data_IF_701689088997
#
_entry.id   IF_701689088997
#
_cell.length_a   1.000
_cell.length_b   1.000
_cell.length_c   1.000
_cell.angle_alpha   90.00
_cell.angle_beta   90.00
_cell.angle_gamma   90.00
#
_symmetry.space_group_name_H-M   'P 1'
#
loop_
_entity.id
_entity.type
_entity.pdbx_description
1 polymer ?
#
# COMPACT_ATOMS: atom_id res chain seq x y z
N UNK A 1 -18.77 -6.00 -0.82
CA UNK A 1 -19.33 -6.57 -1.87
C UNK A 1 -19.19 -7.91 -2.47
N UNK A 2 -20.53 -8.36 -2.33
CA UNK A 2 -20.52 -9.67 -3.29
C UNK A 2 -21.04 -9.77 -4.64
N UNK A 3 -20.50 -9.93 -5.11
CA UNK A 3 -20.52 -9.94 -7.09
C UNK A 3 -21.81 -11.08 -7.19
N UNK A 4 -22.69 -10.12 -7.96
CA UNK A 4 -23.77 -11.44 -8.61
C UNK A 4 -23.69 -12.84 -8.81
N UNK A 5 -24.35 -13.89 -7.76
CA UNK A 5 -24.22 -15.11 -8.28
C UNK A 5 -22.86 -15.67 -6.77
N UNK A 6 -22.40 -14.63 -6.39
CA UNK A 6 -21.40 -15.16 -5.18
C UNK A 6 -22.64 -14.71 -3.71
N UNK A 7 -22.38 -16.34 -2.69
CA UNK A 7 -22.91 -15.81 -1.47
C UNK A 7 -22.02 -15.62 -0.28
N UNK A 8 -22.19 -14.86 0.59
CA UNK A 8 -21.36 -14.21 1.44
C UNK A 8 -21.32 -15.42 2.56
N UNK A 9 -19.73 -15.51 2.97
CA UNK A 9 -19.78 -16.58 3.82
C UNK A 9 -20.78 -17.10 5.08
N UNK A 10 -20.87 -18.33 5.88
CA UNK A 10 -21.77 -18.80 6.45
C UNK A 10 -21.53 -18.06 8.00
N UNK A 11 -22.61 -17.56 8.27
CA UNK A 11 -22.93 -16.53 9.51
C UNK A 11 -22.40 -15.12 9.40
N UNK A 12 -22.01 -14.48 8.28
CA UNK A 12 -21.82 -13.22 8.11
C UNK A 12 -23.20 -12.47 7.93
N UNK A 13 -23.03 -11.44 9.01
CA UNK A 13 -25.11 -10.40 8.38
C UNK A 13 -24.20 -9.74 6.97
N UNK A 14 -25.26 -9.87 6.37
CA UNK A 14 -24.95 -9.31 4.95
C UNK A 14 -26.15 -8.45 4.62
N UNK A 15 -25.70 -6.98 4.64
CA UNK A 15 -26.58 -5.48 4.33
C UNK A 15 -26.48 -5.17 2.66
N UNK A 16 -27.13 -4.57 2.57
CA UNK A 16 -27.44 -4.32 0.66
C UNK A 16 -26.73 -2.64 1.18
N UNK A 17 -25.70 -2.62 -0.27
CA UNK A 17 -25.13 -2.07 -0.40
C UNK A 17 -25.66 -0.33 -0.96
N UNK A 18 -25.03 0.84 -0.63
CA UNK A 18 -25.86 2.21 -1.07
C UNK A 18 -26.14 1.96 -2.94
N UNK A 19 -25.34 1.60 -3.56
CA UNK A 19 -25.81 1.27 -5.63
C UNK A 19 -26.41 0.25 -5.83
N UNK A 20 -26.42 -0.67 -4.33
CA UNK A 20 -27.35 -1.92 -5.38
C UNK A 20 -25.97 -3.43 -5.24
N UNK A 21 -26.25 -4.07 -4.98
CA UNK A 21 -25.29 -5.64 -4.39
C UNK A 21 -25.62 -5.32 -3.22
N UNK A 22 -24.87 -6.88 -2.72
CA UNK A 22 -24.76 -7.10 -1.03
C UNK A 22 -22.96 -7.08 -0.60
N UNK A 23 -23.51 -6.61 0.98
CA UNK A 23 -21.72 -7.16 1.39
C UNK A 23 -22.00 -7.09 2.39
N UNK A 24 -21.11 -7.68 3.61
CA UNK A 24 -20.93 -7.69 4.98
C UNK A 24 -19.63 -7.32 5.27
N UNK A 25 -19.37 -7.07 6.68
CA UNK A 25 -18.65 -6.68 7.31
C UNK A 25 -17.69 -7.80 7.91
N UNK A 26 -16.31 -7.57 8.08
CA UNK A 26 -15.37 -8.38 9.06
C UNK A 26 -14.77 -7.95 9.91
N UNK A 27 -14.94 -8.44 11.03
CA UNK A 27 -14.04 -7.84 12.29
C UNK A 27 -12.39 -7.26 11.80
N UNK A 28 -11.42 -8.09 10.94
CA UNK A 28 -10.71 -7.94 10.44
C UNK A 28 -9.89 -6.48 10.13
N UNK A 29 -10.86 -5.60 9.34
CA UNK A 29 -10.75 -4.78 8.76
C UNK A 29 -9.62 -4.77 7.30
N UNK A 30 -9.46 -5.95 6.99
CA UNK A 30 -8.76 -6.16 6.05
C UNK A 30 -9.36 -6.98 4.88
N UNK A 31 -8.77 -6.53 4.16
CA UNK A 31 -8.95 -7.43 1.97
C UNK A 31 -10.78 -7.79 1.94
N UNK A 32 -10.58 -7.91 0.30
CA UNK A 32 -11.12 -8.47 -0.07
C UNK A 32 -11.72 -9.69 0.15
N UNK A 33 -13.30 -10.10 0.10
CA UNK A 33 -13.83 -11.81 0.37
C UNK A 33 -12.73 -12.15 -0.41
N UNK A 34 -11.61 -13.03 0.45
CA UNK A 34 -11.05 -14.04 -0.50
C UNK A 34 -11.96 -15.19 -0.64
N UNK A 35 -12.57 -15.23 -2.30
CA UNK A 35 -13.24 -16.07 -2.72
C UNK A 35 -12.59 -17.53 -2.00
N UNK A 36 -13.58 -18.33 -2.44
CA UNK A 36 -13.77 -19.91 -1.83
C UNK A 36 -12.52 -20.42 -2.48
N UNK A 37 -11.04 -21.50 -2.18
CA UNK A 37 -10.35 -21.73 -2.56
C UNK A 37 -11.31 -22.62 -4.30
N UNK A 38 -11.02 -22.68 -5.42
CA UNK A 38 -11.38 -23.84 -6.17
C UNK A 38 -11.64 -25.35 -5.76
N UNK A 39 -12.50 -25.47 -6.16
CA UNK A 39 -13.54 -26.86 -5.43
C UNK A 39 -12.15 -28.39 -5.09
N UNK A 40 -11.58 -28.10 -6.76
CA UNK A 40 -10.60 -29.17 -6.62
C UNK A 40 -9.01 -28.89 -6.06
N UNK A 41 -8.86 -27.42 -5.74
CA UNK A 41 -7.14 -27.13 -5.36
C UNK A 41 -6.88 -27.54 -3.83
N UNK A 42 -5.85 -28.33 -4.16
CA UNK A 42 -5.00 -28.42 -2.65
C UNK A 42 -3.56 -28.16 -2.39
N UNK A 43 -3.26 -26.50 -2.16
CA UNK A 43 -1.87 -26.37 -1.74
C UNK A 43 -0.26 -27.61 -1.57
N UNK A 44 0.17 -27.13 -2.62
CA UNK A 44 1.50 -28.14 -1.95
C UNK A 44 2.36 -27.12 -1.51
N UNK A 45 3.27 -28.15 -1.06
CA UNK A 45 4.51 -27.58 -0.07
C UNK A 45 4.93 -26.59 -0.95
N UNK A 46 5.47 -25.55 -0.70
CA UNK A 46 6.32 -24.51 -1.56
C UNK A 46 5.09 -23.33 -2.06
N UNK A 47 3.71 -23.73 -2.26
CA UNK A 47 3.00 -23.02 -2.67
C UNK A 47 2.83 -21.66 -1.82
N UNK A 48 2.58 -20.34 -2.45
CA UNK A 48 2.01 -18.82 -1.64
C UNK A 48 0.74 -19.34 -1.85
N UNK A 49 -0.12 -18.85 -0.37
CA UNK A 49 -1.38 -19.09 0.02
C UNK A 49 -2.00 -17.92 0.18
N UNK A 50 -3.05 -17.09 0.40
CA UNK A 50 -3.83 -16.01 1.34
C UNK A 50 -5.02 -16.76 2.63
N UNK A 51 -4.48 -16.02 3.99
CA UNK A 51 -5.14 -16.88 4.86
C UNK A 51 -6.43 -15.98 4.73
N UNK A 52 -7.55 -17.23 4.97
CA UNK A 52 -8.74 -16.78 4.44
C UNK A 52 -9.82 -16.91 5.77
N UNK A 53 -9.10 -16.17 6.85
CA UNK A 53 -9.82 -16.55 8.21
C UNK A 53 -10.91 -14.74 8.38
N UNK A 54 -12.36 -15.18 7.94
CA UNK A 54 -12.86 -13.73 7.97
C UNK A 54 -12.81 -13.40 8.98
N UNK A 55 -12.36 -12.21 9.55
CA UNK A 55 -12.63 -11.75 10.93
C UNK A 55 -11.76 -11.58 12.00
N UNK A 56 -10.57 -12.70 11.30
CA UNK A 56 -9.21 -12.38 12.02
C UNK A 56 -8.03 -11.68 11.42
N UNK A 57 -7.54 -10.95 12.35
CA UNK A 57 -6.15 -10.01 11.49
C UNK A 57 -5.30 -10.67 10.47
N UNK A 58 -5.26 -11.78 10.99
CA UNK A 58 -4.59 -13.05 9.63
C UNK A 58 -5.23 -12.69 8.26
N UNK A 59 -6.29 -12.34 8.21
CA UNK A 59 -7.40 -12.54 6.96
C UNK A 59 -6.12 -11.73 5.72
N UNK A 60 -6.50 -12.18 4.60
CA UNK A 60 -5.43 -11.69 2.99
C UNK A 60 -4.04 -12.14 3.53
N UNK A 61 -3.46 -12.13 4.81
CA UNK A 61 -2.11 -12.13 4.88
C UNK A 61 -1.56 -13.13 3.93
N UNK A 62 -0.42 -13.02 3.27
CA UNK A 62 0.50 -13.92 2.53
C UNK A 62 1.02 -14.65 2.92
N UNK A 63 1.63 -15.98 2.56
CA UNK A 63 2.40 -16.53 3.42
C UNK A 63 2.85 -18.12 2.19
N UNK A 64 3.79 -18.69 3.22
CA UNK A 64 4.54 -20.04 1.85
C UNK A 64 3.80 -21.12 2.77
N UNK A 65 3.50 -22.21 1.73
CA UNK A 65 2.74 -23.62 2.41
C UNK A 65 4.38 -24.41 2.71
N UNK A 66 4.75 -24.54 4.11
CA UNK A 66 6.29 -25.77 4.55
C UNK A 66 5.58 -26.59 4.73
N UNK A 67 4.59 -26.77 4.98
CA UNK A 67 4.46 -28.73 5.36
C UNK A 67 2.96 -29.21 4.71
N UNK A 68 2.98 -29.96 4.85
CA UNK A 68 1.14 -30.68 4.62
C UNK A 68 1.21 -31.84 5.90
N UNK A 69 0.03 -31.27 6.63
CA UNK A 69 -0.58 -32.50 8.06
C UNK A 69 -1.77 -33.53 6.69
N UNK A 70 -1.78 -34.48 7.84
CA UNK A 70 -2.75 -35.48 7.30
C UNK A 70 -2.92 -36.25 8.16
N UNK A 71 -3.89 -35.78 9.43
CA UNK A 71 -4.88 -36.41 10.87
C UNK A 71 -6.09 -36.90 10.40
N UNK A 72 -6.39 -38.36 9.52
CA UNK A 72 -7.27 -38.49 9.25
C UNK A 72 -8.15 -37.96 7.85
N UNK A 73 -9.10 -37.47 7.86
CA UNK A 73 -9.57 -37.46 6.52
C UNK A 73 -8.97 -35.90 6.56
N UNK A 74 -8.99 -34.98 7.47
CA UNK A 74 -8.63 -33.84 7.67
C UNK A 74 -6.98 -33.71 6.95
N UNK A 75 -6.81 -32.64 6.21
CA UNK A 75 -5.68 -31.99 5.39
C UNK A 75 -5.24 -30.94 5.86
N UNK A 76 -4.00 -30.74 6.77
CA UNK A 76 -3.45 -29.37 7.04
C UNK A 76 -2.55 -28.76 6.28
N UNK A 77 -2.04 -27.74 6.44
CA UNK A 77 -0.94 -27.18 6.05
C UNK A 77 -0.59 -25.99 7.01
N UNK A 78 0.81 -26.43 7.34
CA UNK A 78 1.78 -25.54 7.95
C UNK A 78 2.19 -24.38 6.98
N UNK A 79 2.10 -22.99 7.30
CA UNK A 79 2.32 -22.21 6.86
C UNK A 79 2.85 -21.23 7.08
N UNK A 80 4.41 -20.15 6.83
CA UNK A 80 4.93 -19.51 6.60
C UNK A 80 5.04 -17.79 6.46
N UNK A 81 4.74 -17.16 7.72
CA UNK A 81 4.23 -15.79 6.60
C UNK A 81 5.31 -14.97 5.87
N UNK A 82 4.69 -14.41 4.98
CA UNK A 82 5.82 -14.04 3.81
C UNK A 82 5.37 -12.19 4.31
N UNK A 83 6.42 -11.96 4.68
CA UNK A 83 6.74 -10.29 5.19
C UNK A 83 6.35 -10.12 6.60
N UNK A 84 5.83 -11.19 7.26
CA UNK A 84 5.97 -10.94 8.77
C UNK A 84 6.11 -12.10 9.33
N UNK A 85 6.53 -12.11 11.10
CA UNK A 85 6.70 -12.55 11.75
C UNK A 85 6.02 -13.89 12.00
N UNK A 86 6.25 -15.39 11.82
CA UNK A 86 5.65 -16.34 12.17
C UNK A 86 4.98 -16.98 11.15
N UNK A 87 3.98 -18.24 11.54
CA UNK A 87 3.38 -19.05 10.46
C UNK A 87 2.55 -19.45 11.98
N UNK A 88 1.92 -20.94 10.96
CA UNK A 88 0.45 -21.87 11.76
C UNK A 88 -0.02 -22.71 11.10
N UNK A 89 -0.91 -23.52 11.61
CA UNK A 89 -1.26 -24.47 11.07
C UNK A 89 -2.53 -24.33 10.63
N UNK A 90 -3.44 -24.41 9.63
CA UNK A 90 -4.59 -23.84 9.13
C UNK A 90 -5.18 -25.55 8.13
N UNK A 91 -6.28 -25.68 8.67
CA UNK A 91 -7.06 -27.40 8.14
C UNK A 91 -7.46 -26.55 6.67
N UNK A 92 -7.56 -26.91 6.09
CA UNK A 92 -7.69 -27.16 4.68
C UNK A 92 -9.15 -27.29 4.18
N UNK A 93 -9.24 -28.39 5.03
CA UNK A 93 -10.90 -28.49 4.95
C UNK A 93 -11.62 -27.73 4.71
N UNK A 94 -11.67 -26.47 5.64
CA UNK A 94 -12.55 -25.41 6.68
C UNK A 94 -12.27 -24.46 5.74
N UNK A 95 -11.62 -24.25 4.12
CA UNK A 95 -11.61 -23.16 3.43
C UNK A 95 -10.76 -22.06 3.95
N UNK A 96 -9.56 -22.34 4.92
CA UNK A 96 -8.92 -21.48 5.48
C UNK A 96 -7.70 -20.91 4.52
N UNK A 97 -7.75 -21.34 3.87
CA UNK A 97 -6.44 -20.82 3.22
C UNK A 97 -6.88 -21.28 1.29
N UNK A 98 -6.72 -19.88 0.45
CA UNK A 98 -7.09 -19.78 -0.76
C UNK A 98 -5.39 -19.76 -1.34
N UNK A 99 -5.23 -19.82 -3.01
CA UNK A 99 -4.41 -19.56 -4.05
C UNK A 99 -4.32 -18.08 -4.03
N UNK A 100 -3.03 -17.90 -3.60
CA UNK A 100 -2.42 -16.25 -4.16
C UNK A 100 -2.48 -16.65 -5.53
N UNK A 101 -2.96 -15.25 -6.12
CA UNK A 101 -3.04 -14.86 -7.77
C UNK A 101 -2.23 -15.77 -8.85
N UNK A 102 -1.24 -16.34 -8.31
CA UNK A 102 -0.40 -17.38 -9.05
C UNK A 102 0.29 -18.56 -7.77
N UNK A 103 -0.16 -20.17 -7.83
CA UNK A 103 0.66 -20.52 -7.72
C UNK A 103 2.49 -20.19 -7.94
N UNK A 104 3.07 -21.17 -6.66
CA UNK A 104 4.64 -21.30 -7.25
C UNK A 104 4.73 -22.20 -8.33
N UNK A 105 4.38 -23.32 -9.16
CA UNK A 105 4.09 -23.99 -10.50
C UNK A 105 4.19 -22.91 -11.38
N UNK A 106 2.77 -22.50 -11.49
CA UNK A 106 2.36 -21.16 -12.50
C UNK A 106 3.43 -19.90 -12.41
N UNK A 107 4.31 -19.43 -11.29
CA UNK A 107 4.88 -18.59 -11.61
C UNK A 107 6.61 -18.87 -12.60
N UNK A 108 6.48 -20.19 -12.20
CA UNK A 108 7.83 -20.82 -12.80
C UNK A 108 7.65 -20.82 -14.95
N UNK A 109 6.10 -20.96 -14.68
CA UNK A 109 6.33 -21.33 -16.63
C UNK A 109 5.15 -20.29 -16.90
N UNK A 110 5.19 -19.20 -16.32
CA UNK A 110 4.11 -17.93 -16.60
C UNK A 110 5.47 -16.98 -17.48
N UNK A 111 5.74 -16.85 -18.67
CA UNK A 111 6.12 -15.91 -19.67
C UNK A 111 5.90 -14.51 -18.88
N UNK A 112 7.18 -13.43 -19.26
CA UNK A 112 7.01 -12.28 -19.02
C UNK A 112 5.47 -11.33 -20.00
N UNK A 113 5.27 -11.98 -21.20
CA UNK A 113 4.18 -11.70 -21.51
C UNK A 113 2.70 -12.35 -21.08
N UNK A 114 2.43 -13.61 -20.49
CA UNK A 114 1.25 -14.12 -19.77
C UNK A 114 1.27 -13.33 -18.81
N UNK A 115 2.51 -12.64 -17.59
CA UNK A 115 2.21 -11.45 -16.69
C UNK A 115 1.60 -10.30 -17.13
N UNK A 116 2.24 -9.52 -18.56
CA UNK A 116 1.74 -8.69 -18.97
C UNK A 116 -0.04 -8.62 -19.75
N UNK A 117 -0.27 -9.71 -19.81
CA UNK A 117 -1.91 -10.13 -20.64
C UNK A 117 -2.68 -10.22 -18.85
N UNK A 118 -2.00 -11.16 -17.96
CA UNK A 118 -3.00 -11.33 -16.78
C UNK A 118 -2.94 -10.17 -15.89
N UNK A 119 -1.59 -9.13 -15.72
CA UNK A 119 -1.94 -7.89 -14.98
C UNK A 119 -2.19 -6.73 -15.54
N UNK A 120 -1.59 -6.24 -16.75
CA UNK A 120 -2.14 -5.45 -17.53
C UNK A 120 -3.22 -5.23 -18.55
N UNK A 121 -4.06 -6.77 -19.30
CA UNK A 121 -4.84 -6.61 -20.32
C UNK A 121 -3.76 -6.49 -21.74
N UNK A 122 -4.57 -6.81 -22.53
CA UNK A 122 -3.91 -6.54 -24.23
C UNK A 122 -3.15 -5.03 -23.90
N UNK A 123 -1.93 -4.83 -24.84
CA UNK A 123 -1.30 -4.09 -24.92
C UNK A 123 -1.55 -3.31 -26.01
N UNK A 124 -1.49 -2.33 -26.93
CA UNK A 124 -1.36 -1.94 -27.91
C UNK A 124 -0.40 -0.64 -28.36
N UNK A 125 0.52 -0.65 -29.37
CA UNK A 125 0.54 0.53 -29.34
C UNK A 125 -0.34 1.81 -29.25
N UNK A 126 0.00 2.81 -28.51
CA UNK A 126 -0.58 4.08 -28.69
C UNK A 126 -0.67 5.12 -29.88
N UNK A 127 -1.61 4.90 -30.45
CA UNK A 127 -2.45 5.81 -31.14
C UNK A 127 -1.97 7.08 -31.63
N UNK A 128 -1.97 7.69 -30.07
CA UNK A 128 -2.05 9.17 -30.24
C UNK A 128 -0.64 9.71 -29.54
N UNK A 129 0.06 9.01 -29.41
CA UNK A 129 1.57 9.29 -28.77
C UNK A 129 2.59 7.58 -28.90
N UNK A 130 2.59 7.19 -29.97
CA UNK A 130 3.30 6.10 -30.71
C UNK A 130 4.86 6.32 -30.05
N UNK A 131 5.10 7.42 -29.36
CA UNK A 131 6.88 7.63 -29.48
C UNK A 131 6.85 9.30 -27.97
N UNK A 132 7.46 8.97 -27.24
CA UNK A 132 7.91 10.32 -26.61
C UNK A 132 8.62 10.41 -25.93
N UNK A 133 9.37 11.85 -25.45
CA UNK A 133 10.70 12.02 -25.23
C UNK A 133 10.16 11.97 -23.78
N UNK A 134 10.99 10.87 -22.54
CA UNK A 134 10.53 11.31 -21.26
C UNK A 134 11.66 12.41 -20.61
N UNK A 135 11.14 13.21 -19.97
CA UNK A 135 11.98 14.49 -19.53
C UNK A 135 13.27 14.10 -18.10
N UNK A 136 12.75 13.16 -17.69
CA UNK A 136 13.87 12.19 -16.47
C UNK A 136 14.95 11.87 -17.00
N UNK A 137 14.92 11.25 -18.38
CA UNK A 137 16.12 10.35 -18.84
C UNK A 137 16.35 11.12 -20.05
N UNK A 138 15.90 12.12 -20.76
CA UNK A 138 15.93 12.87 -22.13
C UNK A 138 16.09 11.83 -23.37
N UNK A 139 15.38 10.67 -22.87
CA UNK A 139 15.18 9.69 -23.97
C UNK A 139 14.00 9.05 -25.00
N UNK A 140 13.75 9.10 -26.23
CA UNK A 140 12.32 8.61 -26.87
C UNK A 140 11.86 7.17 -26.52
N UNK A 141 10.91 7.20 -26.22
CA UNK A 141 10.19 5.50 -25.55
C UNK A 141 9.01 5.32 -26.98
N UNK A 142 8.48 4.29 -26.97
CA UNK A 142 7.63 3.64 -27.57
C UNK A 142 6.68 3.68 -26.53
N UNK A 143 5.26 3.98 -26.77
CA UNK A 143 4.18 3.42 -25.68
C UNK A 143 3.32 3.16 -26.05
N UNK A 144 3.01 2.16 -24.58
CA UNK A 144 2.30 0.91 -25.06
C UNK A 144 0.74 1.01 -23.94
N UNK A 145 -0.34 1.89 -24.95
CA UNK A 145 -1.61 1.82 -23.87
C UNK A 145 -1.87 0.13 -23.52
N UNK A 146 -2.61 -0.17 -22.09
CA UNK A 146 -3.01 -0.81 -21.71
C UNK A 146 -4.63 -0.97 -20.66
N UNK A 147 -5.40 -2.27 -20.52
CA UNK A 147 -6.60 -2.02 -20.45
C UNK A 147 -6.43 -1.64 -18.47
N UNK A 148 -5.71 -2.40 -18.33
CA UNK A 148 -5.42 -1.66 -16.51
C UNK A 148 -5.22 -0.31 -15.93
N UNK A 149 -4.59 0.39 -16.92
CA UNK A 149 -4.78 2.03 -16.56
C UNK A 149 -3.16 2.32 -17.20
N UNK A 150 -1.85 1.97 -16.71
CA UNK A 150 -1.04 2.96 -16.96
C UNK A 150 -0.70 2.62 -18.06
N UNK A 151 0.23 3.79 -18.92
CA UNK A 151 0.67 3.12 -20.01
C UNK A 151 2.31 2.71 -19.61
N UNK A 152 2.54 1.96 -20.08
CA UNK A 152 3.98 1.24 -20.66
C UNK A 152 4.67 1.56 -21.65
N UNK A 153 5.92 2.79 -21.03
CA UNK A 153 7.10 3.28 -22.07
C UNK A 153 8.10 2.43 -21.97
N UNK A 154 8.34 1.61 -23.24
CA UNK A 154 9.80 0.61 -23.34
C UNK A 154 10.45 1.66 -24.54
N UNK A 155 12.12 1.84 -24.13
CA UNK A 155 12.87 2.43 -24.80
C UNK A 155 12.85 1.92 -26.53
N UNK A 156 12.29 2.99 -27.47
CA UNK A 156 12.31 2.42 -28.92
C UNK A 156 13.83 2.49 -28.88
N UNK A 157 14.09 1.03 -30.08
CA UNK A 157 14.82 0.85 -30.77
C UNK A 157 15.18 1.67 -31.81
N UNK A 158 16.66 2.18 -31.81
CA UNK A 158 17.30 3.38 -32.35
C UNK A 158 17.40 2.95 -34.00
N UNK A 159 16.88 3.83 -34.96
CA UNK A 159 16.86 3.46 -36.22
C UNK A 159 18.04 3.11 -37.41
N UNK A 160 19.22 3.67 -36.16
CA UNK A 160 20.79 3.69 -36.85
C UNK A 160 21.64 2.55 -35.93
N UNK A 161 22.85 2.10 -36.13
CA UNK A 161 23.62 1.35 -35.40
C UNK A 161 24.86 2.23 -34.65
N UNK A 162 24.00 2.00 -33.36
CA UNK A 162 24.28 2.00 -32.10
C UNK A 162 23.51 0.73 -30.77
N UNK A 163 23.62 -0.71 -31.37
CA UNK A 163 23.07 -1.41 -31.09
C UNK A 163 23.40 -2.12 -29.59
N UNK A 164 24.12 -1.80 -29.00
CA UNK A 164 24.21 -2.69 -27.85
C UNK A 164 24.57 -2.29 -26.72
N UNK A 165 24.00 -1.38 -26.01
CA UNK A 165 23.75 -0.65 -24.38
C UNK A 165 22.37 -0.69 -24.05
N UNK A 166 21.17 -0.09 -24.81
CA UNK A 166 20.48 0.84 -23.92
C UNK A 166 18.81 0.03 -24.43
N UNK A 167 18.83 -1.06 -25.50
CA UNK A 167 17.66 -1.97 -25.53
C UNK A 167 17.89 -2.77 -24.72
N UNK A 168 18.65 -3.73 -24.50
CA UNK A 168 18.81 -4.99 -23.65
C UNK A 168 18.82 -4.62 -21.87
N UNK A 169 18.82 -3.30 -21.45
CA UNK A 169 19.10 -2.87 -20.38
C UNK A 169 17.64 -2.51 -19.94
N UNK A 170 16.70 -1.73 -20.70
CA UNK A 170 15.04 -1.37 -20.89
C UNK A 170 13.98 -2.77 -20.41
N UNK A 171 14.68 -4.02 -21.54
CA UNK A 171 14.32 -5.54 -21.20
C UNK A 171 14.56 -6.19 -19.97
N UNK A 172 16.00 -5.72 -19.39
CA UNK A 172 16.08 -6.56 -18.33
C UNK A 172 15.40 -5.68 -17.50
N UNK A 173 15.24 -4.26 -17.17
CA UNK A 173 13.98 -3.72 -16.28
C UNK A 173 12.42 -4.47 -16.45
N UNK A 174 11.80 -4.79 -17.75
CA UNK A 174 10.78 -5.11 -17.70
C UNK A 174 10.99 -6.22 -17.13
N UNK A 175 11.78 -7.17 -17.73
CA UNK A 175 11.77 -8.71 -17.33
C UNK A 175 11.77 -8.61 -15.46
N UNK A 176 12.61 -7.88 -15.05
CA UNK A 176 12.73 -7.74 -13.56
C UNK A 176 11.82 -7.52 -12.91
N UNK A 177 10.88 -6.30 -13.60
CA UNK A 177 9.36 -5.66 -13.06
C UNK A 177 8.25 -6.67 -12.89
N UNK A 178 8.23 -7.69 -14.04
CA UNK A 178 7.27 -9.03 -14.72
C UNK A 178 7.39 -9.73 -13.62
N UNK A 179 8.98 -10.22 -13.16
CA UNK A 179 8.78 -11.09 -12.62
C UNK A 179 8.42 -10.06 -10.67
N UNK A 180 9.03 -9.17 -10.75
CA UNK A 180 8.38 -9.05 -8.99
C UNK A 180 6.92 -8.58 -8.88
N UNK A 181 6.23 -8.46 -10.09
CA UNK A 181 4.67 -8.10 -9.76
C UNK A 181 3.91 -9.49 -9.47
N UNK A 182 4.34 -10.50 -9.90
CA UNK A 182 4.13 -11.92 -9.28
C UNK A 182 4.10 -12.05 -7.41
N UNK A 183 5.18 -11.02 -6.91
CA UNK A 183 5.45 -11.29 -5.49
C UNK A 183 5.03 -9.71 -4.78
N UNK A 184 4.26 -9.03 -5.61
CA UNK A 184 3.63 -7.65 -4.76
C UNK A 184 2.35 -8.01 -4.11
N UNK A 185 1.91 -7.32 -3.25
CA UNK A 185 0.54 -7.41 -2.59
C UNK A 185 -0.36 -7.10 -3.44
N UNK A 186 -1.49 -7.43 -3.61
CA UNK A 186 -2.62 -7.69 -5.03
C UNK A 186 -3.22 -5.81 -4.61
N UNK A 187 -3.57 -5.58 -2.72
CA UNK A 187 -3.96 -4.15 -3.53
C UNK A 187 -2.79 -2.68 -3.06
N UNK A 188 -1.77 -3.18 -3.49
CA UNK A 188 -0.48 -2.48 -3.82
C UNK A 188 -0.52 -2.31 -5.60
N UNK A 189 -0.60 -3.31 -5.79
CA UNK A 189 -0.56 -3.48 -7.15
C UNK A 189 -1.44 -3.00 -8.11
N UNK A 190 -2.83 -2.93 -7.40
CA UNK A 190 -4.36 -2.08 -7.54
C UNK A 190 -3.76 -0.92 -7.38
N UNK A 191 -3.45 -0.24 -6.56
CA UNK A 191 -3.42 1.04 -6.38
C UNK A 191 -2.37 1.56 -7.66
N UNK A 192 -1.20 0.61 -7.69
CA UNK A 192 -0.38 0.94 -8.98
C UNK A 192 -1.11 1.00 -9.66
N UNK A 193 -1.78 0.45 -10.13
CA UNK A 193 -2.84 0.13 -11.92
C UNK A 193 -3.91 1.47 -12.00
N UNK A 194 -4.28 2.06 -10.44
CA UNK A 194 -5.46 2.59 -10.81
C UNK A 194 -4.51 4.28 -10.51
N UNK A 195 -3.67 4.96 -9.92
CA UNK A 195 -3.15 6.21 -9.51
C UNK A 195 -1.67 6.08 -10.14
N UNK A 196 -0.90 5.38 -11.42
CA UNK A 196 0.19 5.52 -11.96
C UNK A 196 -0.38 5.47 -13.18
N UNK A 197 -0.02 6.89 -13.97
CA UNK A 197 -0.63 6.81 -15.37
C UNK A 197 0.77 6.10 -16.31
N UNK A 198 1.77 6.28 -15.59
CA UNK A 198 3.14 5.51 -16.90
C UNK A 198 3.75 4.73 -16.01
N UNK A 199 3.99 4.10 -16.30
CA UNK A 199 5.82 2.71 -16.22
C UNK A 199 7.02 2.89 -17.08
N UNK A 200 7.53 3.43 -16.80
CA UNK A 200 8.86 3.55 -17.28
C UNK A 200 10.00 2.79 -17.10
N UNK A 201 10.28 2.24 -17.98
CA UNK A 201 11.42 0.77 -17.89
C UNK A 201 12.42 1.43 -18.44
N UNK A 202 13.25 2.53 -17.67
CA UNK A 202 14.35 2.70 -18.72
C UNK A 202 15.66 2.24 -18.20
N UNK A 203 16.18 2.25 -19.57
CA UNK A 203 17.60 2.08 -19.86
C UNK A 203 19.10 2.19 -19.02
N UNK A 204 18.48 3.92 -18.27
CA UNK A 204 19.83 4.28 -17.51
C UNK A 204 19.43 4.25 -16.15
N UNK A 205 20.79 4.21 -15.67
CA UNK A 205 20.14 4.41 -14.38
C UNK A 205 19.93 5.82 -13.83
N UNK A 206 19.16 5.55 -12.18
CA UNK A 206 18.64 7.03 -11.97
C UNK A 206 19.58 8.31 -11.61
N UNK A 207 19.46 9.32 -12.42
CA UNK A 207 20.56 10.43 -12.59
C UNK A 207 20.29 11.23 -11.24
N UNK A 208 19.52 10.89 -10.46
CA UNK A 208 19.58 11.46 -8.97
C UNK A 208 20.36 10.06 -8.05
N UNK A 209 20.75 9.36 -8.52
CA UNK A 209 21.25 8.40 -7.66
C UNK A 209 22.63 8.80 -6.92
N UNK A 210 23.52 9.33 -7.69
CA UNK A 210 25.09 10.02 -7.29
C UNK A 210 24.30 11.15 -6.16
N UNK A 211 23.25 11.93 -6.00
CA UNK A 211 22.78 12.83 -5.18
C UNK A 211 22.53 12.45 -4.14
N UNK A 212 21.11 11.49 -3.95
CA UNK A 212 20.61 11.29 -2.97
C UNK A 212 20.68 9.67 -1.96
N UNK A 213 22.11 9.22 -2.64
CA UNK A 213 22.24 7.80 -2.50
C UNK A 213 23.02 8.08 -1.03
N UNK A 214 23.91 9.53 -0.93
CA UNK A 214 24.92 10.14 0.26
C UNK A 214 23.64 10.29 1.18
N UNK A 215 22.20 10.53 1.13
CA UNK A 215 21.62 11.31 2.44
C UNK A 215 20.23 10.07 2.84
N UNK A 216 20.67 9.22 2.12
CA UNK A 216 19.26 7.90 2.37
C UNK A 216 19.66 6.96 1.75
N UNK A 217 19.99 6.16 3.13
CA UNK A 217 20.92 4.85 2.90
C UNK A 217 20.31 3.94 1.87
N UNK A 218 21.27 3.95 0.54
CA UNK A 218 21.88 2.95 -0.17
C UNK A 218 20.92 1.84 -0.97
N UNK A 219 19.69 2.07 -0.33
CA UNK A 219 18.27 0.53 -0.79
C UNK A 219 17.22 0.86 -1.62
N UNK A 220 16.71 1.73 -1.88
CA UNK A 220 15.27 1.93 -2.50
C UNK A 220 15.74 2.94 -4.04
N UNK A 221 16.44 3.74 -4.46
CA UNK A 221 15.96 4.60 -4.95
C UNK A 221 17.38 4.13 -6.36
N UNK A 222 17.59 3.49 -6.49
CA UNK A 222 18.62 2.92 -7.30
C UNK A 222 17.24 1.99 -8.59
N UNK A 223 16.79 1.02 -7.58
CA UNK A 223 16.03 -0.03 -8.36
C UNK A 223 14.65 0.30 -9.16
N UNK A 224 13.58 1.16 -8.36
CA UNK A 224 12.70 2.06 -9.06
C UNK A 224 12.27 3.18 -8.46
N UNK A 225 11.13 4.49 -8.91
CA UNK A 225 11.37 5.44 -8.03
C UNK A 225 10.00 5.92 -8.68
N UNK A 226 9.17 6.87 -8.26
CA UNK A 226 8.15 7.37 -8.41
C UNK A 226 8.21 8.77 -8.46
N UNK A 227 8.06 9.37 -9.44
CA UNK A 227 8.67 10.76 -10.09
C UNK A 227 7.65 11.24 -10.29
N UNK A 228 7.45 12.54 -9.60
CA UNK A 228 5.88 13.71 -10.02
C UNK A 228 5.05 12.87 -8.84
N UNK A 229 3.70 12.35 -9.63
CA UNK A 229 2.63 11.83 -8.35
C UNK A 229 2.26 10.83 -9.00
N UNK A 230 2.65 10.36 -10.84
CA UNK A 230 2.21 9.16 -10.92
C UNK A 230 2.95 8.58 -11.72
N UNK A 231 4.31 8.82 -12.22
CA UNK A 231 5.51 8.14 -13.54
C UNK A 231 6.09 7.08 -12.34
N UNK A 232 5.90 6.25 -12.37
CA UNK A 232 6.75 4.86 -12.02
C UNK A 232 7.80 4.45 -12.83
N UNK A 233 9.58 4.47 -12.51
CA UNK A 233 10.70 4.57 -13.06
C UNK A 233 11.00 2.97 -12.34
N UNK A 234 11.72 2.21 -13.78
CA UNK A 234 11.75 1.00 -12.58
C UNK A 234 13.37 0.94 -13.72
N UNK A 235 14.41 0.78 -13.07
CA UNK A 235 15.64 1.05 -13.14
C UNK A 235 16.76 0.18 -13.53
N UNK A 236 17.37 0.28 -14.33
CA UNK A 236 18.66 -1.27 -14.36
C UNK A 236 19.06 -1.75 -13.21
N UNK A 237 19.27 -0.87 -12.27
CA UNK A 237 19.88 -1.53 -11.10
C UNK A 237 18.21 -2.90 -10.39
N UNK A 238 17.43 -2.42 -11.02
CA UNK A 238 16.32 -3.40 -10.56
C UNK A 238 16.75 -5.09 -10.68
N UNK A 239 17.59 -5.18 -11.58
CA UNK A 239 18.30 -6.63 -11.96
C UNK A 239 19.32 -7.05 -11.09
N UNK A 240 19.41 -6.34 -10.36
CA UNK A 240 20.34 -7.11 -9.08
C UNK A 240 19.63 -7.16 -7.82
N UNK A 241 18.22 -6.92 -8.05
CA UNK A 241 17.38 -7.40 -6.23
C UNK A 241 16.72 -9.07 -7.01
N UNK A 242 16.33 -9.18 -6.79
CA UNK A 242 15.90 -10.22 -6.43
C UNK A 242 13.71 -10.12 -5.93
N UNK A 243 12.85 -10.62 -6.82
CA UNK A 243 11.82 -10.54 -7.44
C UNK A 243 11.52 -10.17 -5.46
N UNK A 244 11.05 -10.25 -5.00
CA UNK A 244 10.43 -10.53 -3.73
C UNK A 244 10.96 -9.06 -3.25
N UNK A 245 12.17 -8.76 -2.81
CA UNK A 245 12.78 -7.56 -2.73
C UNK A 245 12.42 -6.12 -3.73
N UNK A 246 12.63 -6.23 -4.89
CA UNK A 246 11.76 -5.32 -6.00
C UNK A 246 10.40 -5.16 -5.62
N UNK A 247 9.52 -6.31 -5.11
CA UNK A 247 8.58 -6.03 -5.07
C UNK A 247 7.89 -5.73 -3.68
N UNK A 248 8.84 -5.43 -2.92
CA UNK A 248 9.06 -4.48 -1.52
C UNK A 248 9.00 -3.21 -2.28
N UNK A 249 9.88 -2.77 -3.26
CA UNK A 249 10.51 -1.70 -3.85
C UNK A 249 9.29 -0.85 -4.38
N UNK A 250 8.59 -1.63 -5.02
CA UNK A 250 7.44 -1.19 -5.77
C UNK A 250 5.73 -1.22 -4.91
N UNK A 251 5.82 -1.79 -4.06
CA UNK A 251 4.49 -1.48 -3.00
C UNK A 251 4.90 -0.35 -2.21
N UNK A 252 6.66 0.07 -1.73
CA UNK A 252 6.77 1.28 -1.38
C UNK A 252 6.40 2.37 -2.28
N UNK A 253 6.47 2.46 -3.05
CA UNK A 253 6.58 3.61 -4.59
C UNK A 253 4.56 3.57 -4.65
N UNK A 254 4.09 2.56 -4.96
CA UNK A 254 2.50 2.46 -4.78
C UNK A 254 2.05 2.74 -3.46
N UNK A 255 2.79 2.70 -2.37
CA UNK A 255 2.54 3.78 -1.05
C UNK A 255 2.48 5.97 -1.47
N UNK A 256 3.44 6.05 -2.02
CA UNK A 256 3.67 7.48 -2.57
C UNK A 256 2.20 7.80 -3.50
N UNK A 257 1.78 6.87 -4.30
CA UNK A 257 0.73 7.19 -5.17
C UNK A 257 -0.47 6.85 -3.97
N UNK A 258 -0.81 6.33 -3.41
CA UNK A 258 -1.74 6.16 -2.13
C UNK A 258 -2.15 7.65 -1.13
N UNK A 259 -0.93 8.15 -1.35
CA UNK A 259 -0.52 9.30 -0.44
C UNK A 259 -1.07 10.37 -1.08
N UNK A 260 -0.64 10.55 -2.62
CA UNK A 260 -1.46 11.61 -3.50
C UNK A 260 -3.09 11.25 -3.41
N UNK A 261 -3.07 10.13 -3.85
CA UNK A 261 -5.08 10.08 -3.93
C UNK A 261 -5.46 10.19 -2.58
N UNK A 262 -5.12 10.38 -1.35
CA UNK A 262 -5.49 10.41 -0.22
C UNK A 262 -5.38 12.20 -0.28
N UNK A 263 -4.80 12.52 -0.29
CA UNK A 263 -4.91 14.44 -0.36
C UNK A 263 -5.44 14.78 -1.34
N UNK A 264 -5.95 14.56 -2.32
CA UNK A 264 -7.23 14.66 -2.97
C UNK A 264 -8.82 14.43 -2.31
N UNK A 265 -8.06 12.95 -1.63
CA UNK A 265 -9.33 12.96 -0.69
C UNK A 265 -9.86 13.64 0.45
N UNK A 266 -8.49 14.10 1.20
CA UNK A 266 -8.46 14.82 2.25
C UNK A 266 -9.58 16.25 2.01
N UNK A 267 -8.96 16.69 0.65
CA UNK A 267 -9.47 18.06 -0.01
C UNK A 267 -11.46 17.70 0.17
N UNK A 268 -11.75 16.61 -0.09
CA UNK A 268 -13.30 16.07 -0.30
C UNK A 268 -13.50 15.47 0.79
N UNK A 269 -12.92 14.87 1.52
CA UNK A 269 -13.47 14.91 3.34
C UNK A 269 -13.63 16.41 3.90
N UNK A 270 -13.20 17.46 3.58
CA UNK A 270 -13.12 18.55 4.42
C UNK A 270 -14.46 19.33 3.58
N UNK A 271 -14.46 19.23 2.73
CA UNK A 271 -16.01 19.95 1.70
C UNK A 271 -16.96 18.90 2.23
N UNK A 272 -17.40 17.32 2.69
CA UNK A 272 -18.66 16.76 2.96
C UNK A 272 -18.59 16.86 4.08
N UNK A 273 -17.58 17.45 5.44
CA UNK A 273 -17.67 17.42 6.70
C UNK A 273 -18.64 18.82 6.97
N UNK A 274 -17.58 20.27 5.80
CA UNK A 274 -18.72 21.57 5.97
C UNK A 274 -19.87 21.18 5.83
N UNK A 275 -20.63 20.37 5.09
CA UNK A 275 -21.63 20.21 4.25
C UNK A 275 -23.03 19.76 5.60
N UNK A 276 -21.94 18.26 6.12
CA UNK A 276 -22.71 18.05 7.04
C UNK A 276 -23.37 18.64 8.11
N UNK A 277 -22.02 19.66 8.67
CA UNK A 277 -22.30 20.36 9.39
C UNK A 277 -22.82 21.34 9.62
N UNK A 278 -23.08 22.04 8.18
CA UNK A 278 -24.69 22.62 7.66
C UNK A 278 -25.60 22.39 7.32
N UNK A 279 -25.49 21.02 7.31
CA UNK A 279 -26.93 20.39 6.40
C UNK A 279 -27.58 20.17 8.11
N UNK A 280 -26.33 20.30 9.07
CA UNK A 280 -27.02 19.96 10.93
C UNK A 280 -27.75 21.01 11.39
N UNK A 281 -27.36 21.95 11.19
CA UNK A 281 -27.78 23.34 11.94
C UNK A 281 -28.58 23.56 10.63
N UNK A 282 -29.17 23.76 9.18
CA UNK A 282 -30.12 23.96 9.01
C UNK A 282 -31.33 23.09 9.28
N UNK A 283 -31.10 21.52 9.55
CA UNK A 283 -32.19 20.73 9.26
C UNK A 283 -32.62 20.45 10.65
N UNK A 284 -31.51 20.45 11.57
CA UNK A 284 -31.83 20.30 12.95
C UNK A 284 -31.84 21.16 14.23
N UNK A 285 -31.07 22.30 14.13
CA UNK A 285 -30.78 23.47 14.54
C UNK A 285 -29.74 23.33 15.37
N UNK A 286 -28.79 22.22 14.78
CA UNK A 286 -27.63 21.70 15.79
C UNK A 286 -26.22 22.69 15.62
N UNK A 287 -25.59 23.49 16.51
CA UNK A 287 -24.69 23.89 16.27
C UNK A 287 -23.26 23.35 15.93
N UNK A 288 -22.18 23.62 15.05
CA UNK A 288 -20.82 23.12 15.52
C UNK A 288 -20.57 23.54 16.84
N UNK A 289 -20.17 22.70 17.85
CA UNK A 289 -19.70 22.56 19.13
C UNK A 289 -17.89 23.61 19.13
N UNK A 290 -17.97 24.12 20.42
CA UNK A 290 -16.43 24.85 20.09
C UNK A 290 -15.37 23.64 20.54
N UNK A 291 -15.53 22.30 20.90
CA UNK A 291 -14.95 21.10 22.03
C UNK A 291 -14.90 20.52 20.44
N UNK A 292 -13.68 20.20 19.89
CA UNK A 292 -13.13 19.37 18.89
C UNK A 292 -13.55 18.04 19.22
N UNK A 293 -13.28 17.02 20.65
CA UNK A 293 -13.87 15.99 21.14
C UNK A 293 -15.19 16.00 21.17
N UNK A 294 -16.07 17.20 21.01
CA UNK A 294 -17.62 17.16 20.97
C UNK A 294 -18.06 17.12 19.92
N UNK A 295 -17.13 17.70 18.14
CA UNK A 295 -17.48 17.70 17.17
C UNK A 295 -17.00 16.43 16.98
N UNK A 296 -16.29 15.57 17.16
CA UNK A 296 -15.75 13.96 16.85
C UNK A 296 -16.98 13.24 17.47
N UNK A 297 -17.30 13.60 18.69
CA UNK A 297 -18.38 12.70 18.81
C UNK A 297 -19.54 12.59 17.68
N UNK A 298 -20.27 14.07 17.72
CA UNK A 298 -21.01 13.85 16.77
C UNK A 298 -20.73 13.27 15.37
N UNK A 299 -19.87 13.31 15.05
CA UNK A 299 -19.20 13.17 13.94
C UNK A 299 -18.97 11.51 13.70
N UNK A 300 -18.88 10.44 14.94
CA UNK A 300 -18.65 9.38 15.55
C UNK A 300 -20.17 8.87 15.29
N UNK A 301 -20.85 9.33 16.03
CA UNK A 301 -22.48 8.91 16.27
C UNK A 301 -23.16 9.17 14.87
N UNK A 302 -23.05 9.88 14.32
CA UNK A 302 -23.32 10.37 12.19
C UNK A 302 -22.89 9.40 11.42
N UNK A 303 -21.99 8.72 11.78
CA UNK A 303 -21.02 7.43 10.93
C UNK A 303 -20.09 7.76 10.26
N UNK A 304 -19.77 9.59 10.30
CA UNK A 304 -18.58 10.19 9.71
C UNK A 304 -17.36 9.27 10.30
N UNK A 305 -16.56 9.19 8.85
CA UNK A 305 -15.23 8.30 9.21
C UNK A 305 -13.96 9.44 9.10
N UNK A 306 -13.57 9.32 10.75
CA UNK A 306 -12.15 9.51 10.86
C UNK A 306 -11.50 10.66 10.07
N UNK A 307 -10.97 11.87 10.41
CA UNK A 307 -10.48 12.69 8.93
C UNK A 307 -9.03 11.96 8.35
N UNK A 308 -8.92 11.52 7.17
CA UNK A 308 -8.08 10.89 6.36
C UNK A 308 -6.36 11.35 6.73
N UNK A 309 -6.50 12.43 7.10
CA UNK A 309 -5.04 13.19 7.46
C UNK A 309 -4.89 13.01 9.02
N UNK A 310 -5.59 12.64 9.89
CA UNK A 310 -5.12 12.83 11.20
C UNK A 310 -4.30 11.93 11.46
N UNK A 311 -3.42 10.95 11.07
CA UNK A 311 -2.79 10.62 11.16
C UNK A 311 -0.89 11.38 11.26
N UNK A 312 -1.14 12.36 10.58
CA UNK A 312 -0.21 13.61 10.24
C UNK A 312 0.12 14.47 12.11
N UNK A 313 -1.25 14.38 12.45
CA UNK A 313 -0.65 15.14 14.08
C UNK A 313 0.25 14.20 14.53
N UNK A 314 -0.07 12.72 14.51
CA UNK A 314 0.59 11.91 15.54
C UNK A 314 1.64 11.83 15.20
N UNK A 315 2.14 11.91 13.93
CA UNK A 315 3.18 11.90 13.20
C UNK A 315 4.64 13.34 13.25
N UNK A 316 3.74 14.32 13.22
CA UNK A 316 4.00 15.80 13.49
C UNK A 316 4.56 15.60 15.55
N UNK A 317 3.75 14.81 16.11
CA UNK A 317 4.32 14.88 17.66
C UNK A 317 5.52 13.91 17.68
N UNK A 318 5.42 13.12 16.97
CA UNK A 318 6.69 12.19 16.89
C UNK A 318 8.17 12.90 16.72
N UNK A 319 7.65 14.06 15.66
CA UNK A 319 9.03 14.60 14.90
C UNK A 319 9.42 15.71 15.68
N UNK A 320 8.48 16.37 16.54
CA UNK A 320 8.57 17.72 17.53
C UNK A 320 9.61 16.55 19.12
N UNK A 321 9.22 15.40 19.34
CA UNK A 321 9.83 14.33 20.11
C UNK A 321 11.42 14.13 19.70
N UNK A 322 11.74 14.23 18.17
CA UNK A 322 12.90 13.63 17.40
C UNK A 322 14.06 15.17 17.33
N UNK A 323 12.96 16.29 17.15
CA UNK A 323 13.95 17.70 16.80
C UNK A 323 14.27 18.49 18.47
N UNK A 324 13.39 17.74 19.69
CA UNK A 324 13.59 17.97 20.88
C UNK A 324 14.93 17.57 21.46
N UNK A 325 15.01 15.85 21.31
CA UNK A 325 16.33 15.42 21.26
C UNK A 325 17.39 15.53 20.30
N UNK A 326 17.30 15.93 19.44
CA UNK A 326 18.29 16.51 18.22
C UNK A 326 18.80 18.28 18.86
N UNK A 327 17.97 18.89 19.38
CA UNK A 327 18.09 20.41 19.59
C UNK A 327 17.30 20.37 20.67
N UNK A 328 18.31 20.13 22.59
CA UNK A 328 17.21 20.03 23.63
C UNK A 328 17.63 21.29 24.10
N UNK A 329 18.03 22.79 23.77
CA UNK A 329 17.84 23.63 24.41
C UNK A 329 16.76 24.71 23.39
N UNK A 330 16.19 24.44 22.52
CA UNK A 330 15.12 24.94 21.48
C UNK A 330 13.73 25.15 22.20
N UNK A 331 13.14 26.43 22.37
CA UNK A 331 11.36 26.07 22.50
C UNK A 331 10.88 25.20 21.67
N UNK A 332 10.18 24.32 22.66
CA UNK A 332 8.61 23.92 21.91
C UNK A 332 7.61 23.28 22.72
N UNK A 333 6.13 23.29 22.16
CA UNK A 333 5.37 22.96 22.78
C UNK A 333 5.10 21.24 22.67
N UNK A 334 4.97 21.12 23.95
CA UNK A 334 4.15 19.75 24.58
C UNK A 334 3.29 19.55 24.61
N UNK A 335 2.57 19.04 23.07
CA UNK A 335 0.66 18.89 23.52
C UNK A 335 0.18 17.56 24.64
N UNK A 336 0.95 16.19 24.68
CA UNK A 336 0.83 15.67 25.86
C UNK A 336 0.77 16.22 27.83
N UNK A 337 1.41 17.45 27.47
CA UNK A 337 1.58 17.78 28.71
C UNK A 337 1.28 19.42 28.87
N UNK A 338 0.96 20.27 27.42
CA UNK A 338 0.15 21.53 27.84
C UNK A 338 1.44 22.22 28.12
N UNK A 339 2.71 22.09 28.00
CA UNK A 339 3.81 22.96 28.58
C UNK A 339 4.72 23.24 26.95
N UNK A 340 4.94 25.05 27.34
CA UNK A 340 6.24 25.31 26.12
C UNK A 340 7.61 25.27 26.95
N UNK A 341 8.35 24.22 27.04
CA UNK A 341 10.03 24.02 27.71
C UNK A 341 10.99 23.48 26.32
N UNK A 342 12.12 24.05 26.81
CA UNK A 342 13.36 22.85 25.53
C UNK A 342 13.33 21.65 26.79
N UNK A 343 13.41 20.47 25.83
CA UNK A 343 13.68 19.62 26.01
C UNK A 343 14.40 18.98 27.02
N UNK A 344 15.96 19.64 27.61
CA UNK A 344 16.21 19.83 29.01
C UNK A 344 15.97 19.89 29.68
N UNK A 345 14.68 20.79 30.15
CA UNK A 345 14.39 21.38 31.17
C UNK A 345 13.24 20.26 31.95
N UNK A 346 12.77 19.74 30.80
CA UNK A 346 11.47 18.71 30.66
C UNK A 346 12.32 17.80 32.10
N UNK A 347 11.03 17.61 33.07
CA UNK A 347 11.56 15.91 34.54
C UNK A 347 11.35 14.75 33.74
N UNK A 348 12.31 13.86 33.99
CA UNK A 348 12.22 12.80 33.38
C UNK A 348 10.78 11.96 33.52
N UNK A 349 9.93 12.07 33.85
CA UNK A 349 8.47 11.86 34.10
C UNK A 349 7.86 12.34 33.14
N UNK A 350 7.69 13.79 32.93
CA UNK A 350 7.81 14.39 31.41
C UNK A 350 8.15 14.12 29.92
N UNK A 351 9.20 13.62 30.07
CA UNK A 351 9.73 13.14 29.20
C UNK A 351 9.22 11.78 28.64
N UNK A 352 8.99 11.12 29.74
CA UNK A 352 9.01 9.37 29.63
C UNK A 352 6.99 9.66 28.96
N UNK A 353 6.19 10.15 29.89
CA UNK A 353 4.80 10.18 29.29
C UNK A 353 4.68 11.10 27.78
N UNK A 354 5.59 11.99 27.05
CA UNK A 354 5.43 12.61 25.80
C UNK A 354 6.05 11.10 24.96
N UNK A 355 6.81 10.65 25.28
CA UNK A 355 7.23 9.62 24.35
C UNK A 355 6.53 8.86 24.32
N UNK A 356 6.34 8.10 25.60
CA UNK A 356 4.94 7.06 25.89
C UNK A 356 3.71 7.18 24.55
N UNK A 357 3.13 8.55 24.74
CA UNK A 357 2.17 8.93 23.52
C UNK A 357 2.46 8.89 22.38
N UNK A 358 3.53 9.33 21.65
CA UNK A 358 4.17 8.97 20.10
C UNK A 358 4.63 7.53 20.10
N UNK A 359 4.58 6.59 20.78
CA UNK A 359 5.08 5.33 20.29
C UNK A 359 4.52 4.33 19.60
N UNK A 360 3.47 4.72 19.61
CA UNK A 360 2.36 4.36 17.88
C UNK A 360 2.48 5.17 16.82
N UNK A 361 3.46 5.87 16.96
CA UNK A 361 3.84 6.98 15.44
C UNK A 361 5.31 6.69 15.14
N UNK A 362 5.88 6.07 15.88
CA UNK A 362 7.17 5.60 15.47
C UNK A 362 7.28 4.87 13.79
N UNK A 363 8.82 5.51 13.99
CA UNK A 363 9.05 5.38 12.14
C UNK A 363 9.45 3.88 11.60
N UNK A 364 8.93 2.97 11.03
CA UNK A 364 9.05 1.63 11.05
C UNK A 364 10.77 1.48 10.25
N UNK A 365 11.21 2.27 9.37
CA UNK A 365 12.50 2.48 9.60
C UNK A 365 12.96 3.18 9.65
N UNK A 366 14.13 3.39 9.85
CA UNK A 366 15.35 4.75 9.70
C UNK A 366 14.92 5.44 8.09
N UNK A 367 14.66 5.09 6.88
CA UNK A 367 14.15 5.57 5.86
C UNK A 367 12.81 6.45 6.77
N UNK A 368 11.93 5.85 6.63
CA UNK A 368 10.41 6.33 7.11
C UNK A 368 11.16 7.76 7.90
N UNK A 369 12.01 7.93 8.77
CA UNK A 369 12.01 9.25 9.81
C UNK A 369 12.65 10.67 8.76
N UNK A 370 12.80 10.25 7.32
CA UNK A 370 13.78 10.97 6.45
C UNK A 370 12.50 12.09 6.75
N UNK A 371 11.36 12.13 6.27
CA UNK A 371 10.56 12.44 5.38
C UNK A 371 9.34 12.33 5.86
N UNK A 372 8.45 12.97 5.51
CA UNK A 372 6.75 12.58 5.82
C UNK A 372 6.13 11.68 4.37
N UNK A 373 6.86 11.94 3.57
CA UNK A 373 6.02 10.95 2.20
C UNK A 373 7.13 9.55 2.39
N UNK A 374 7.82 9.96 3.30
CA UNK A 374 8.89 8.28 3.55
C UNK A 374 8.40 7.84 4.43
N UNK A 375 7.57 8.22 5.55
CA UNK A 375 6.90 8.20 6.85
C UNK A 375 5.28 7.17 6.12
N UNK A 376 4.80 7.84 5.09
CA UNK A 376 4.02 7.49 4.55
C UNK A 376 4.12 5.80 3.65
N UNK A 377 4.62 6.11 2.77
CA UNK A 377 5.07 5.30 2.12
C UNK A 377 6.03 3.90 2.51
N UNK A 378 6.73 4.10 3.11
CA UNK A 378 7.02 2.60 4.31
C UNK A 378 5.90 2.36 5.11
N UNK A 379 5.54 2.85 5.68
CA UNK A 379 4.14 2.42 6.48
C UNK A 379 2.97 1.49 5.82
N UNK A 380 3.15 2.00 4.63
CA UNK A 380 2.11 1.60 3.50
C UNK A 380 2.83 0.12 2.65
N UNK A 381 4.01 0.26 2.99
CA UNK A 381 4.47 -1.05 2.39
C UNK A 381 4.83 -2.63 3.25
N UNK A 382 4.93 -1.74 5.25
CA UNK A 382 4.65 -2.61 6.09
C UNK A 382 3.54 -3.16 6.28
N UNK A 383 2.44 -2.42 5.88
CA UNK A 383 1.11 -2.74 6.41
C UNK A 383 0.25 -3.34 5.07
N UNK A 384 1.04 -3.57 4.19
CA UNK A 384 0.22 -4.26 2.90
C UNK A 384 1.89 -5.80 2.69
N UNK A 385 2.57 -6.20 3.60
CA UNK A 385 3.19 -7.03 3.81
C UNK A 385 2.91 -7.91 5.44
N UNK A 386 1.74 -7.09 6.19
CA UNK A 386 1.44 -7.29 7.41
C UNK A 386 2.46 -7.24 8.61
N UNK A 387 3.39 -6.55 8.16
CA UNK A 387 4.31 -6.39 9.37
C UNK A 387 4.07 -5.29 10.37
N UNK A 388 3.08 -4.35 9.47
CA UNK A 388 2.88 -3.16 10.32
C UNK A 388 1.74 -3.58 11.97
N UNK A 389 2.07 -3.32 13.17
CA UNK A 389 1.83 -3.39 14.25
C UNK A 389 0.52 -2.69 14.38
N UNK A 390 -0.58 -3.69 14.74
CA UNK A 390 -1.90 -3.08 14.97
C UNK A 390 -2.39 -2.09 15.85
N UNK A 391 -1.13 -1.29 16.63
CA UNK A 391 -1.34 -0.54 17.25
C UNK A 391 -0.93 1.19 16.59
N UNK A 392 -0.11 0.64 15.73
CA UNK A 392 0.62 1.50 14.83
C UNK A 392 -0.75 2.03 14.46
N UNK A 393 -0.58 4.28 14.79
CA UNK A 393 -1.49 4.96 14.24
C UNK A 393 -1.76 4.74 12.42
N UNK A 394 -1.13 4.39 11.54
CA UNK A 394 -0.99 4.16 10.02
C UNK A 394 -1.66 3.40 9.89
N UNK A 395 -1.74 1.77 10.58
CA UNK A 395 -2.56 0.66 10.76
C UNK A 395 -4.24 1.37 10.79
N UNK A 396 -4.96 1.87 11.17
CA UNK A 396 -5.95 2.39 11.73
C UNK A 396 -6.25 3.36 10.61
N UNK A 397 -5.17 4.57 10.18
CA UNK A 397 -5.33 5.36 9.09
C UNK A 397 -5.35 4.40 7.54
N UNK A 398 -5.05 3.72 7.36
CA UNK A 398 -5.03 2.53 6.13
C UNK A 398 -6.69 2.14 5.51
N UNK A 399 -6.59 1.67 7.34
CA UNK A 399 -8.02 0.91 7.20
C UNK A 399 -9.35 1.77 6.76
N UNK A 400 -9.02 3.23 7.50
CA UNK A 400 -10.16 4.16 7.35
C UNK A 400 -10.21 4.81 5.62
N UNK A 401 -9.14 5.12 4.83
CA UNK A 401 -9.15 5.57 3.79
C UNK A 401 -10.14 4.79 2.76
N UNK A 402 -11.06 3.92 2.99
CA UNK A 402 -11.89 3.20 2.10
C UNK A 402 -12.87 3.34 2.84
N UNK A 403 -13.08 3.52 4.17
CA UNK A 403 -14.43 4.20 5.17
C UNK A 403 -14.62 6.10 4.36
N UNK A 404 -13.78 6.59 4.24
CA UNK A 404 -13.69 7.86 4.23
C UNK A 404 -14.40 7.42 2.37
N UNK A 405 -13.81 7.03 1.38
CA UNK A 405 -14.29 6.64 -0.08
C UNK A 405 -15.79 6.64 -0.32
N UNK A 406 -15.99 5.95 0.87
CA UNK A 406 -17.67 5.00 0.49
C UNK A 406 -18.24 6.92 1.07
N UNK A 407 -18.12 7.18 2.51
CA UNK A 407 -18.69 8.08 3.14
C UNK A 407 -19.07 9.46 2.00
N UNK A 408 -18.32 9.89 1.13
CA UNK A 408 -18.20 10.55 0.31
C UNK A 408 -18.52 10.18 -0.82
N UNK A 409 -19.26 8.90 -1.01
CA UNK A 409 -19.86 8.46 -2.05
C UNK A 409 -21.31 8.39 -1.86
N UNK A 410 -22.15 8.45 -0.90
CA UNK A 410 -23.47 8.57 -0.27
C UNK A 410 -23.92 9.97 -0.22
#
# INVERSE_FOLDING_TARGET
>A
YIKEGQEAPAGMHVKEGPRGGRYYETSAGRGRPLGEPPKDWTPKIGDRVRIRLPGDDWNGRLARVTNLGRAGDQVSAYIQGIGWEGGGNFVMSSGQLVPAPYSTTEKKEMTARDILIAEFGETSRSATSATQIDIETNLEYDVYDTEAGPQLWVKKEPREDKPWVVTKESAVSLEAFMRALLEMPTDAMQAMKEGAQRIVFSPVGNPHDRKTSQMIGRKFTSAASLKGSDRVYVWPASKKFDAGRLAQVLTHEAGHIVDHLRSNLGAQYQDGLRKFWADLQENEGILLPASIREQEAIEVERGIPPDPNKWQDDWGRWKNVELGRGSPGALHYWPSIQVEKPWRELSQAAKHLIEKNVQNALPVSRYASTNEKEYYAEAYAWYQLGALPGDHIMYAHFDNLERTKQWLQQ
#
